data_IF_630679593046
#
_entry.id   IF_630679593046
#
_cell.length_a   1.000
_cell.length_b   1.000
_cell.length_c   1.000
_cell.angle_alpha   90.00
_cell.angle_beta   90.00
_cell.angle_gamma   90.00
#
_symmetry.space_group_name_H-M   'P 1'
#
loop_
_entity.id
_entity.type
_entity.pdbx_description
1 polymer ?
#
# COMPACT_ATOMS: atom_id res chain seq x y z
N UNK A 1 21.92 24.60 8.65
CA UNK A 1 22.55 24.17 7.30
C UNK A 1 21.53 23.45 6.70
N UNK A 2 20.86 23.96 5.44
CA UNK A 2 20.15 23.45 4.31
C UNK A 2 20.07 22.02 4.11
N UNK A 3 21.24 21.83 3.32
CA UNK A 3 21.52 20.66 3.03
C UNK A 3 21.00 19.59 4.10
N UNK A 4 21.02 19.71 5.50
CA UNK A 4 20.87 18.25 6.28
C UNK A 4 18.89 18.07 6.84
N UNK A 5 18.64 19.33 6.61
CA UNK A 5 16.93 19.43 6.21
C UNK A 5 16.60 18.46 5.53
N UNK A 6 17.30 18.96 4.00
CA UNK A 6 16.50 18.30 3.33
C UNK A 6 16.78 17.07 2.81
N UNK A 7 18.33 16.45 3.28
CA UNK A 7 18.42 15.48 3.55
C UNK A 7 18.22 14.45 4.22
N UNK A 8 17.81 14.34 5.46
CA UNK A 8 16.53 14.26 6.52
C UNK A 8 15.58 13.56 6.15
N UNK A 9 14.96 14.51 5.22
CA UNK A 9 13.68 14.36 4.73
C UNK A 9 13.50 13.37 3.14
N UNK A 10 14.62 13.57 2.92
CA UNK A 10 14.53 12.59 1.43
C UNK A 10 15.20 10.84 2.53
N UNK A 11 15.60 10.56 3.12
CA UNK A 11 16.03 9.94 3.69
C UNK A 11 14.92 9.34 4.60
N UNK A 12 13.63 9.83 5.42
CA UNK A 12 12.75 9.46 5.61
C UNK A 12 11.70 8.78 4.71
N UNK A 13 11.82 9.14 3.62
CA UNK A 13 10.48 9.61 2.67
C UNK A 13 11.24 8.02 1.74
N UNK A 14 12.54 8.22 2.31
CA UNK A 14 12.82 6.54 1.64
C UNK A 14 12.76 5.25 2.46
N UNK A 15 12.83 5.34 3.82
CA UNK A 15 12.66 4.53 4.84
C UNK A 15 10.83 4.24 4.80
N UNK A 16 10.60 5.21 4.72
CA UNK A 16 8.95 4.85 4.27
C UNK A 16 8.06 4.88 3.03
N UNK A 17 8.68 4.46 2.15
CA UNK A 17 8.90 3.58 0.72
C UNK A 17 9.16 2.48 0.91
N UNK A 18 10.39 1.96 1.11
CA UNK A 18 11.05 0.67 1.27
C UNK A 18 10.01 0.06 2.84
N UNK A 19 9.56 0.46 3.44
CA UNK A 19 8.87 0.00 4.74
C UNK A 19 7.57 -0.55 4.22
N UNK A 20 7.06 0.10 3.23
CA UNK A 20 5.59 -0.07 2.90
C UNK A 20 5.53 -1.32 1.25
N UNK A 21 6.89 -0.99 0.92
CA UNK A 21 7.00 -1.91 -0.07
C UNK A 21 7.53 -3.13 -0.01
N UNK A 22 8.25 -3.27 1.32
CA UNK A 22 8.52 -4.57 1.87
C UNK A 22 7.25 -5.48 2.59
N UNK A 23 6.37 -4.42 3.01
CA UNK A 23 5.71 -5.13 4.10
C UNK A 23 4.33 -4.47 4.34
N UNK A 24 3.85 -3.99 2.67
CA UNK A 24 2.48 -3.68 2.46
C UNK A 24 1.60 -4.74 3.05
N UNK A 25 1.52 -5.75 3.48
CA UNK A 25 0.80 -6.75 3.88
C UNK A 25 0.28 -6.76 4.96
N UNK A 26 1.07 -6.59 6.37
CA UNK A 26 1.24 -6.26 7.27
C UNK A 26 1.24 -4.66 7.78
N UNK A 27 1.92 -3.92 7.43
CA UNK A 27 2.78 -2.42 7.52
C UNK A 27 1.40 -1.78 8.18
N UNK A 28 2.12 -0.83 9.35
CA UNK A 28 1.92 -0.50 10.14
C UNK A 28 2.39 0.80 10.75
N UNK A 29 1.30 2.12 11.33
CA UNK A 29 2.39 3.34 11.45
C UNK A 29 3.00 3.17 13.11
N UNK A 30 2.95 1.93 13.52
CA UNK A 30 3.49 1.59 14.77
C UNK A 30 4.88 0.87 14.66
N UNK A 31 5.02 0.25 13.26
CA UNK A 31 6.30 -0.11 12.83
C UNK A 31 7.16 0.73 12.13
N UNK A 32 6.56 1.59 11.51
CA UNK A 32 6.99 2.51 10.66
C UNK A 32 8.11 3.62 11.73
N UNK A 33 6.89 3.90 12.97
CA UNK A 33 7.98 4.37 13.97
C UNK A 33 8.51 4.04 14.34
N UNK A 34 8.63 2.57 14.54
CA UNK A 34 9.92 2.10 15.43
C UNK A 34 11.04 1.95 14.08
N UNK A 35 10.98 1.88 12.72
CA UNK A 35 12.08 2.08 11.48
C UNK A 35 12.43 3.78 11.50
N UNK A 36 11.82 4.50 11.96
CA UNK A 36 12.65 5.78 11.86
C UNK A 36 12.64 6.54 13.51
N UNK A 37 12.63 5.64 14.29
CA UNK A 37 12.54 6.27 15.72
C UNK A 37 11.87 7.49 16.21
N UNK A 38 10.77 7.48 15.91
CA UNK A 38 9.76 8.65 15.83
C UNK A 38 8.45 8.08 16.86
N UNK A 39 8.09 9.28 17.07
CA UNK A 39 6.59 8.69 17.63
C UNK A 39 5.66 8.43 16.74
N UNK A 40 4.39 7.85 16.91
CA UNK A 40 3.76 7.55 15.89
C UNK A 40 3.11 9.20 15.25
N UNK A 41 2.71 10.05 16.35
CA UNK A 41 2.09 11.38 15.79
C UNK A 41 3.02 12.16 14.27
N UNK A 42 4.43 12.17 15.17
CA UNK A 42 5.46 12.40 13.77
C UNK A 42 4.92 11.88 12.77
N UNK A 43 5.34 10.57 12.70
CA UNK A 43 5.06 9.89 11.20
C UNK A 43 4.08 9.74 11.14
N UNK A 44 2.25 10.21 11.89
CA UNK A 44 1.45 10.13 10.94
C UNK A 44 1.30 11.72 10.35
N UNK A 45 1.66 12.67 10.83
CA UNK A 45 1.68 14.18 9.86
C UNK A 45 3.19 14.02 9.15
N UNK A 46 3.84 13.42 9.07
CA UNK A 46 5.25 13.09 8.39
C UNK A 46 4.49 12.35 7.14
N UNK A 47 3.83 11.76 6.94
CA UNK A 47 3.16 10.93 5.70
C UNK A 47 2.19 12.01 5.36
N UNK A 48 1.32 12.35 6.35
CA UNK A 48 0.20 13.31 5.42
C UNK A 48 1.51 14.26 5.00
N UNK A 49 1.95 15.37 5.36
CA UNK A 49 2.46 16.63 4.79
C UNK A 49 3.30 16.29 3.08
N UNK A 50 3.97 15.09 3.46
CA UNK A 50 4.62 15.00 2.77
C UNK A 50 4.31 14.37 1.24
N UNK A 51 3.04 13.47 1.39
CA UNK A 51 2.74 12.38 0.52
C UNK A 51 1.30 13.36 0.01
N UNK A 52 0.28 13.68 0.70
CA UNK A 52 -1.27 14.19 0.55
C UNK A 52 -1.79 13.06 1.03
N UNK A 53 -1.25 11.89 1.82
CA UNK A 53 -1.95 10.61 1.67
C UNK A 53 -1.66 10.01 3.17
N UNK A 54 -2.77 9.55 3.93
CA UNK A 54 -2.64 8.88 5.09
C UNK A 54 -1.92 8.11 5.16
N UNK A 55 -1.41 7.44 6.03
CA UNK A 55 -0.52 5.76 6.03
C UNK A 55 -1.36 4.58 5.72
N UNK A 56 -2.69 4.49 5.80
CA UNK A 56 -3.33 3.73 5.37
C UNK A 56 -3.71 3.98 4.14
N UNK A 57 -3.73 4.70 3.37
CA UNK A 57 -3.99 5.39 1.78
C UNK A 57 -2.98 4.36 1.17
N UNK A 58 -1.90 5.32 1.64
CA UNK A 58 -0.92 4.93 1.04
C UNK A 58 -0.60 3.31 0.86
N UNK A 59 -1.11 2.43 2.09
CA UNK A 59 -0.97 1.05 2.12
C UNK A 59 -2.01 0.19 1.24
N UNK A 60 -2.86 0.82 1.24
CA UNK A 60 -4.30 0.59 0.61
C UNK A 60 -3.67 0.89 -1.08
N UNK A 61 -3.35 2.14 -1.41
CA UNK A 61 -2.70 1.75 -2.72
C UNK A 61 -1.75 0.63 -3.09
N UNK A 62 -0.78 0.38 -2.87
CA UNK A 62 0.25 -0.80 -2.60
C UNK A 62 -0.18 -2.01 -3.20
N UNK A 63 -1.68 -2.54 -1.82
CA UNK A 63 -2.30 -3.70 -1.85
C UNK A 63 -3.07 -3.58 -3.16
N UNK A 64 -3.82 -2.47 -3.59
CA UNK A 64 -4.11 -2.24 -5.09
C UNK A 64 -3.40 -2.13 -6.20
N UNK A 65 -2.17 -1.85 -6.13
CA UNK A 65 -1.57 -2.12 -7.40
C UNK A 65 -1.17 -3.55 -7.61
N UNK A 66 -0.55 -4.45 -6.11
CA UNK A 66 -0.34 -5.61 -6.15
C UNK A 66 -1.47 -6.34 -6.70
N UNK A 67 -2.43 -6.38 -6.15
CA UNK A 67 -3.57 -6.84 -6.94
C UNK A 67 -3.92 -6.59 -7.81
N UNK A 68 -3.81 -5.59 -9.06
CA UNK A 68 -3.79 -5.75 -10.39
C UNK A 68 -2.57 -6.32 -10.94
N UNK A 69 -1.42 -6.41 -10.64
CA UNK A 69 -0.29 -7.43 -10.96
C UNK A 69 -1.01 -8.78 -10.82
N UNK A 70 -1.32 -9.37 -9.77
CA UNK A 70 -1.94 -10.60 -9.88
C UNK A 70 -2.88 -11.27 -10.48
N UNK A 71 -3.82 -10.44 -10.59
CA UNK A 71 -4.73 -10.40 -12.09
C UNK A 71 -4.65 -10.54 -13.31
N UNK A 72 -3.32 -9.62 -13.93
CA UNK A 72 -3.36 -9.58 -15.20
C UNK A 72 -2.06 -10.29 -15.30
N UNK A 73 -1.14 -10.58 -14.77
CA UNK A 73 -0.13 -11.74 -15.24
C UNK A 73 0.20 -12.84 -14.39
N UNK A 74 -0.48 -13.28 -13.62
CA UNK A 74 -0.89 -14.44 -12.90
C UNK A 74 -2.47 -15.17 -13.03
N UNK A 75 -2.51 -16.01 -12.51
CA UNK A 75 -3.66 -17.68 -12.51
C UNK A 75 -4.23 -17.50 -11.13
N UNK A 76 -3.66 -16.73 -10.28
CA UNK A 76 -3.95 -16.40 -9.03
C UNK A 76 -5.52 -16.70 -8.09
N UNK A 77 -6.19 -17.61 -7.66
CA UNK A 77 -7.69 -17.12 -7.53
C UNK A 77 -8.02 -15.91 -6.78
N UNK A 78 -9.21 -15.17 -6.78
CA UNK A 78 -9.01 -13.66 -6.00
C UNK A 78 -9.00 -14.41 -4.59
N UNK A 79 -9.92 -15.44 -4.49
CA UNK A 79 -9.72 -15.34 -2.93
C UNK A 79 -8.25 -15.59 -2.20
N UNK A 80 -7.27 -15.84 -2.63
CA UNK A 80 -5.51 -16.45 -2.53
C UNK A 80 -4.76 -14.94 -2.94
N UNK A 81 -5.51 -14.17 -3.82
CA UNK A 81 -4.82 -12.63 -3.93
C UNK A 81 -5.04 -12.20 -2.86
N UNK A 82 -6.62 -11.63 -2.12
CA UNK A 82 -7.17 -11.26 -0.92
C UNK A 82 -6.04 -11.82 0.17
N UNK A 83 -6.15 -13.17 0.65
CA UNK A 83 -4.90 -13.40 1.72
C UNK A 83 -3.75 -13.13 1.15
N UNK A 84 -2.88 -13.29 0.02
CA UNK A 84 -1.63 -12.56 -0.09
C UNK A 84 -1.69 -10.74 -0.22
N UNK A 85 -2.23 -10.24 -0.20
CA UNK A 85 -2.43 -8.69 0.05
C UNK A 85 -2.63 -8.07 1.76
N UNK A 86 -2.92 -9.45 2.37
CA UNK A 86 -2.91 -8.73 3.93
C UNK A 86 -4.51 -8.90 4.74
N UNK A 87 -5.69 -8.66 3.67
CA UNK A 87 -6.70 -9.17 3.49
C UNK A 87 -7.52 -9.76 4.47
N UNK A 88 -8.32 -9.62 5.70
CA UNK A 88 -8.48 -10.86 6.83
C UNK A 88 -9.72 -11.54 5.37
N UNK A 89 -10.25 -11.21 5.12
CA UNK A 89 -11.63 -11.96 3.77
C UNK A 89 -11.58 -11.36 2.63
N UNK A 90 -11.80 -11.93 1.29
CA UNK A 90 -12.04 -11.59 0.68
C UNK A 90 -12.88 -10.29 0.07
N UNK A 91 -14.39 -10.74 0.29
CA UNK A 91 -15.37 -9.90 0.82
C UNK A 91 -14.69 -8.35 0.45
N UNK A 92 -13.87 -8.45 1.53
CA UNK A 92 -13.53 -6.64 2.31
C UNK A 92 -12.81 -6.27 1.24
N UNK A 93 -11.52 -7.07 0.79
CA UNK A 93 -10.86 -6.88 -0.52
C UNK A 93 -11.92 -6.28 -1.91
N UNK A 94 -12.90 -7.35 -1.63
CA UNK A 94 -13.60 -7.39 -3.47
C UNK A 94 -14.00 -5.77 -3.53
N UNK A 95 -14.64 -5.86 -2.24
CA UNK A 95 -15.43 -3.71 -1.67
C UNK A 95 -14.23 -3.58 -1.88
N UNK A 96 -13.39 -3.28 -1.68
CA UNK A 96 -12.24 -2.30 -1.68
C UNK A 96 -11.80 -2.25 -3.21
N UNK A 97 -11.39 -3.33 -4.33
CA UNK A 97 -11.30 -3.29 -5.25
C UNK A 97 -12.22 -2.40 -6.04
N UNK A 98 -13.78 -2.85 -5.75
CA UNK A 98 -14.41 -2.46 -6.74
C UNK A 98 -14.36 -0.42 -6.43
N UNK A 99 -14.27 -0.10 -5.47
CA UNK A 99 -14.36 1.39 -5.12
C UNK A 99 -13.38 1.96 -5.58
N UNK A 100 -11.88 1.47 -6.04
CA UNK A 100 -11.03 2.07 -6.55
C UNK A 100 -11.12 1.99 -7.95
N UNK A 101 -11.37 0.45 -8.32
CA UNK A 101 -11.37 0.43 -10.05
C UNK A 101 -12.61 0.41 -10.71
N UNK A 102 -14.13 0.48 -9.89
CA UNK A 102 -15.40 0.48 -10.37
C UNK A 102 -15.51 -1.09 -11.36
N UNK A 103 -14.94 -1.96 -11.14
CA UNK A 103 -15.20 -3.59 -11.45
C UNK A 103 -14.67 -4.02 -10.30
N UNK A 104 -15.35 -4.96 -9.86
CA UNK A 104 -14.80 -5.85 -9.04
C UNK A 104 -13.70 -7.24 -9.52
N UNK A 105 -12.86 -7.99 -9.08
CA UNK A 105 -11.64 -8.29 -9.13
C UNK A 105 -11.62 -9.15 -10.63
N UNK A 106 -12.49 -9.87 -10.06
CA UNK A 106 -13.56 -10.82 -11.57
C UNK A 106 -13.74 -10.11 -12.72
N UNK A 107 -14.24 -9.53 -12.49
CA UNK A 107 -14.50 -8.56 -14.16
C UNK A 107 -13.53 -7.67 -14.74
N UNK A 108 -12.48 -6.99 -13.45
CA UNK A 108 -11.01 -6.60 -13.99
C UNK A 108 -10.36 -7.60 -14.93
N UNK A 109 -9.92 -8.87 -14.10
CA UNK A 109 -9.28 -10.33 -15.06
C UNK A 109 -10.09 -9.91 -15.94
N UNK A 110 -11.35 -10.43 -16.19
CA UNK A 110 -12.06 -10.82 -17.26
C UNK A 110 -11.86 -10.09 -18.88
N UNK A 111 -11.80 -8.60 -18.19
CA UNK A 111 -11.49 -7.43 -19.30
C UNK A 111 -10.31 -6.62 -19.23
N UNK A 112 -9.29 -7.26 -18.87
CA UNK A 112 -7.95 -6.49 -18.95
C UNK A 112 -6.96 -7.41 -19.27
N UNK A 113 -7.35 -8.36 -18.44
CA UNK A 113 -6.16 -9.64 -19.00
C UNK A 113 -5.73 -10.03 -20.29
N UNK A 114 -4.53 -9.91 -20.67
CA UNK A 114 -3.94 -9.70 -22.25
C UNK A 114 -4.20 -11.25 -22.50
N UNK A 115 -4.42 -11.44 -23.51
CA UNK A 115 -5.09 -13.09 -24.03
C UNK A 115 -3.57 -13.80 -25.11
#
# INVERSE_FOLDING_TARGET
>A
ILGSHDFSKKTHMAVIARYLLQNYTCASLAGLADQLNYSLSYCSHFVLDNTGFTFKQLQKKIRMQKAVSYLLYADTPVNLIAEQLGYSCSENFMKVFKQEYGLTPTQYRARMKPQ
#
